data_IF_085406230408
#
_entry.id   IF_085406230408
#
_cell.length_a   1.000
_cell.length_b   1.000
_cell.length_c   1.000
_cell.angle_alpha   90.00
_cell.angle_beta   90.00
_cell.angle_gamma   90.00
#
_symmetry.space_group_name_H-M   'P 1'
#
loop_
_entity.id
_entity.type
_entity.pdbx_description
1 polymer ?
#
# COMPACT_ATOMS: atom_id res chain seq x y z
N UNK A 1 -4.85 -17.28 -2.66
CA UNK A 1 -6.63 -16.55 -2.87
C UNK A 1 -5.97 -15.34 -2.99
N UNK A 2 -6.53 -14.25 -3.65
CA UNK A 2 -6.55 -13.12 -4.03
C UNK A 2 -7.52 -12.44 -2.67
N UNK A 3 -7.05 -11.03 -1.79
CA UNK A 3 -7.61 -10.31 -0.85
C UNK A 3 -8.71 -9.40 -2.03
N UNK A 4 -9.88 -10.07 -1.86
CA UNK A 4 -11.01 -9.45 -2.90
C UNK A 4 -12.09 -8.93 -1.94
N UNK A 5 -12.33 -7.60 -1.59
CA UNK A 5 -13.10 -7.27 -0.59
C UNK A 5 -12.89 -5.68 -1.38
N UNK A 6 -14.64 -4.93 -1.35
CA UNK A 6 -14.94 -3.94 -1.53
C UNK A 6 -14.15 -2.19 -1.09
N UNK A 7 -14.08 -2.82 0.38
CA UNK A 7 -13.26 -2.12 1.03
C UNK A 7 -11.56 -2.69 1.24
N UNK A 8 -11.21 -2.93 0.62
CA UNK A 8 -9.77 -2.89 0.62
C UNK A 8 -9.04 -3.19 -1.21
N UNK A 9 -7.88 -2.29 -1.37
CA UNK A 9 -7.46 -2.21 -2.54
C UNK A 9 -6.86 -3.19 -3.38
N UNK A 10 -7.69 -3.06 -3.88
CA UNK A 10 -7.27 -4.57 -4.78
C UNK A 10 -5.29 -4.36 -5.68
N UNK A 11 -5.43 -5.45 -5.64
CA UNK A 11 -3.75 -5.93 -6.34
C UNK A 11 -4.15 -6.65 -7.52
N UNK A 12 -3.91 -6.37 -8.51
CA UNK A 12 -4.15 -6.56 -9.89
C UNK A 12 -2.97 -8.00 -10.04
N UNK A 13 -1.73 -7.31 -10.33
CA UNK A 13 -0.78 -8.25 -10.60
C UNK A 13 0.66 -7.96 -9.55
N UNK A 14 1.48 -9.13 -8.92
CA UNK A 14 2.69 -8.66 -8.26
C UNK A 14 4.17 -9.27 -9.50
N UNK A 15 5.38 -8.74 -9.37
CA UNK A 15 6.57 -9.08 -9.91
C UNK A 15 7.96 -9.16 -8.94
N UNK A 16 8.71 -10.15 -8.72
CA UNK A 16 9.46 -10.19 -8.18
C UNK A 16 11.08 -10.85 -8.95
N UNK A 17 11.49 -9.73 -8.99
CA UNK A 17 13.06 -9.26 -9.73
C UNK A 17 13.90 -9.21 -9.11
N UNK A 18 15.15 -9.77 -9.21
CA UNK A 18 16.52 -9.84 -8.78
C UNK A 18 17.31 -9.10 -9.12
N UNK A 19 17.62 -8.48 -8.98
CA UNK A 19 18.54 -7.51 -8.76
C UNK A 19 19.89 -7.82 -8.28
N UNK A 20 20.88 -8.11 -9.16
CA UNK A 20 22.47 -8.43 -9.31
C UNK A 20 23.27 -6.87 -8.82
N UNK A 21 23.31 -6.24 -8.11
CA UNK A 21 24.37 -5.34 -7.77
C UNK A 21 25.80 -5.45 -8.39
N UNK A 22 25.71 -4.66 -9.71
CA UNK A 22 27.14 -4.25 -10.26
C UNK A 22 28.17 -2.80 -9.26
N UNK A 23 28.84 -3.99 -8.30
CA UNK A 23 29.85 -3.14 -7.69
C UNK A 23 30.80 -2.30 -8.77
N UNK A 24 30.52 -1.21 -9.18
CA UNK A 24 31.57 -0.05 -9.52
C UNK A 24 31.29 0.90 -9.24
N UNK A 25 32.35 1.55 -8.83
CA UNK A 25 32.31 2.69 -8.00
C UNK A 25 31.52 3.99 -8.27
N UNK A 26 30.77 4.79 -7.60
CA UNK A 26 30.14 5.94 -7.38
C UNK A 26 29.39 6.74 -8.43
N UNK A 27 28.57 5.47 -9.58
CA UNK A 27 27.45 5.63 -10.27
C UNK A 27 26.31 4.88 -10.44
N UNK A 28 25.30 5.20 -10.08
CA UNK A 28 23.94 4.75 -10.62
C UNK A 28 23.28 4.62 -11.78
N UNK A 29 23.98 3.53 -12.32
CA UNK A 29 23.63 3.27 -14.07
C UNK A 29 22.72 1.86 -13.85
N UNK A 30 21.81 2.05 -14.95
CA UNK A 30 20.77 1.48 -15.33
C UNK A 30 20.92 -0.52 -14.64
N UNK A 31 19.87 -1.02 -14.21
CA UNK A 31 19.79 -2.24 -13.82
C UNK A 31 19.54 -2.96 -15.46
N UNK A 32 20.84 -4.04 -15.36
CA UNK A 32 20.29 -4.96 -16.20
C UNK A 32 19.87 -6.02 -15.39
N UNK A 33 18.96 -7.17 -16.17
CA UNK A 33 18.20 -8.39 -15.37
C UNK A 33 19.47 -9.16 -15.80
N UNK A 34 20.43 -9.85 -14.70
CA UNK A 34 21.70 -10.88 -14.91
C UNK A 34 21.48 -11.88 -14.19
N UNK A 35 21.94 -12.96 -14.34
CA UNK A 35 21.96 -14.44 -14.02
C UNK A 35 23.13 -14.16 -12.15
N UNK A 36 22.77 -14.42 -11.43
CA UNK A 36 23.75 -14.66 -10.02
C UNK A 36 24.78 -14.81 -10.35
N UNK A 37 25.78 -14.38 -10.08
CA UNK A 37 27.59 -14.53 -9.87
C UNK A 37 27.31 -14.56 -8.80
N UNK A 38 27.81 -15.86 -7.80
CA UNK A 38 27.71 -16.32 -6.89
C UNK A 38 28.72 -15.95 -5.63
N UNK A 39 29.14 -14.34 -5.85
CA UNK A 39 29.45 -13.70 -4.96
C UNK A 39 28.97 -12.08 -5.44
N UNK A 40 27.86 -11.88 -5.73
CA UNK A 40 27.28 -10.80 -5.99
C UNK A 40 25.91 -10.65 -5.09
N UNK A 41 26.16 -9.92 -4.08
CA UNK A 41 24.81 -9.23 -3.06
C UNK A 41 23.66 -9.37 -3.45
N UNK A 42 22.76 -10.10 -3.88
CA UNK A 42 21.35 -10.70 -4.36
C UNK A 42 20.20 -10.03 -3.90
N UNK A 43 19.91 -8.76 -4.51
CA UNK A 43 18.94 -8.19 -3.74
C UNK A 43 17.40 -8.24 -4.69
N UNK A 44 16.54 -8.42 -3.95
CA UNK A 44 14.95 -8.35 -4.40
C UNK A 44 14.12 -7.34 -4.55
N UNK A 45 13.56 -7.16 -5.65
CA UNK A 45 12.34 -5.79 -5.68
C UNK A 45 10.76 -6.56 -6.16
N UNK A 46 10.19 -6.48 -4.86
CA UNK A 46 8.72 -6.99 -5.16
C UNK A 46 8.34 -5.58 -6.23
N UNK A 47 7.46 -5.53 -7.17
CA UNK A 47 6.55 -5.05 -7.46
C UNK A 47 5.07 -5.14 -7.46
N UNK A 48 4.29 -4.31 -6.75
CA UNK A 48 3.02 -4.55 -6.87
C UNK A 48 1.77 -3.56 -8.33
N UNK A 49 0.77 -4.24 -8.86
CA UNK A 49 0.33 -3.10 -9.27
C UNK A 49 -0.95 -3.09 -8.86
N UNK A 50 -1.45 -1.83 -8.42
CA UNK A 50 -3.00 -2.35 -7.33
C UNK A 50 -3.50 -0.82 -8.38
N UNK A 51 -5.53 -0.98 -7.42
CA UNK A 51 -5.51 0.02 -7.79
C UNK A 51 -4.84 1.66 -7.26
N UNK A 52 -5.30 2.60 -8.35
CA UNK A 52 -4.67 4.14 -7.62
C UNK A 52 -5.86 4.85 -7.05
N UNK A 53 -5.21 5.06 -5.82
CA UNK A 53 -6.00 6.18 -5.00
C UNK A 53 -5.36 7.40 -5.14
N UNK A 54 -5.87 8.30 -5.66
CA UNK A 54 -5.22 10.13 -5.67
C UNK A 54 -5.11 10.83 -4.46
N UNK A 55 -5.33 9.95 -2.95
CA UNK A 55 -4.93 10.42 -2.00
C UNK A 55 -4.97 9.27 -0.59
N UNK A 56 -4.40 9.52 0.69
CA UNK A 56 -4.56 8.76 1.85
C UNK A 56 -5.55 9.77 2.44
N UNK A 57 -6.46 9.13 3.65
CA UNK A 57 -7.18 9.51 4.38
C UNK A 57 -6.14 10.44 4.89
N UNK A 58 -4.83 9.77 5.75
CA UNK A 58 -3.76 11.08 6.33
C UNK A 58 -3.79 12.35 5.57
N UNK A 59 -3.22 12.76 4.64
CA UNK A 59 -3.22 13.77 3.66
C UNK A 59 -4.57 14.61 3.68
N UNK A 60 -5.88 13.42 3.63
CA UNK A 60 -7.23 14.01 3.49
C UNK A 60 -7.17 14.82 4.60
N UNK A 61 -7.11 14.83 6.56
CA UNK A 61 -7.55 15.25 7.02
C UNK A 61 -6.72 16.79 7.45
N UNK A 62 -5.62 16.82 6.41
CA UNK A 62 -4.88 18.21 6.46
C UNK A 62 -5.81 19.35 5.81
N UNK A 63 -6.96 18.70 4.90
CA UNK A 63 -7.05 19.12 3.81
C UNK A 63 -8.49 20.36 4.52
N UNK A 64 -8.75 21.36 4.03
CA UNK A 64 -9.72 22.38 4.52
C UNK A 64 -10.86 21.59 4.60
N UNK A 65 -11.19 20.41 3.58
CA UNK A 65 -12.55 19.08 3.79
C UNK A 65 -13.06 18.80 5.30
N UNK A 66 -12.21 18.45 6.13
CA UNK A 66 -11.72 17.97 7.04
C UNK A 66 -11.65 18.72 8.34
N UNK A 67 -11.42 19.81 8.14
CA UNK A 67 -10.78 20.95 9.20
C UNK A 67 -12.05 21.71 10.14
N UNK A 68 -13.57 21.80 9.33
CA UNK A 68 -14.34 21.74 10.27
C UNK A 68 -15.39 20.41 10.83
N UNK A 69 -14.48 19.96 11.93
CA UNK A 69 -15.25 18.89 12.71
C UNK A 69 -16.57 18.85 13.06
N UNK A 70 -16.82 20.09 13.35
CA UNK A 70 -18.39 20.40 13.97
C UNK A 70 -19.47 20.54 12.81
N UNK A 71 -18.90 20.16 11.57
CA UNK A 71 -20.07 20.13 10.30
C UNK A 71 -20.51 18.65 10.61
N UNK A 72 -21.63 18.87 10.79
CA UNK A 72 -22.67 17.31 10.41
C UNK A 72 -22.32 16.50 9.21
N UNK A 73 -21.87 16.82 8.09
CA UNK A 73 -21.90 16.22 6.78
C UNK A 73 -20.59 15.49 7.02
N UNK A 74 -19.59 16.22 7.59
CA UNK A 74 -18.18 15.85 7.63
C UNK A 74 -18.13 15.01 8.86
N UNK A 75 -18.82 14.70 9.89
CA UNK A 75 -19.21 13.67 10.96
C UNK A 75 -19.69 12.47 10.80
N UNK A 76 -20.81 12.86 9.22
CA UNK A 76 -21.39 11.39 8.94
C UNK A 76 -20.55 11.07 7.58
N UNK A 77 -19.71 12.23 6.94
CA UNK A 77 -18.49 10.85 6.14
C UNK A 77 -17.70 10.46 6.72
N UNK A 78 -17.08 10.79 8.21
CA UNK A 78 -16.16 10.01 9.10
C UNK A 78 -16.71 8.93 9.37
N UNK A 79 -18.30 8.56 9.96
CA UNK A 79 -18.88 7.82 10.81
C UNK A 79 -18.36 6.70 9.29
N UNK A 80 -19.16 7.13 8.02
CA UNK A 80 -19.07 6.13 6.85
C UNK A 80 -17.87 5.41 6.36
N UNK A 81 -16.58 6.12 6.74
CA UNK A 81 -14.99 5.99 6.36
C UNK A 81 -15.28 5.00 7.68
N UNK A 82 -15.08 4.91 8.82
CA UNK A 82 -15.26 4.07 9.67
C UNK A 82 -15.74 2.56 9.79
N UNK A 83 -17.24 2.59 9.05
CA UNK A 83 -17.88 1.70 8.86
C UNK A 83 -16.98 0.28 7.97
N UNK A 84 -16.84 1.48 6.58
CA UNK A 84 -15.95 0.82 5.77
C UNK A 84 -14.88 0.13 6.16
N UNK A 85 -13.72 0.53 6.86
CA UNK A 85 -12.90 0.48 7.68
C UNK A 85 -13.22 -0.69 8.33
N UNK A 86 -13.93 -0.89 9.26
CA UNK A 86 -14.89 -2.20 10.14
C UNK A 86 -14.49 -3.43 9.24
N UNK A 87 -15.42 -2.96 8.11
CA UNK A 87 -15.99 -3.99 7.03
C UNK A 87 -14.64 -5.25 6.67
N UNK A 88 -13.75 -4.08 6.17
CA UNK A 88 -12.35 -4.43 5.83
C UNK A 88 -11.42 -5.16 6.78
N UNK A 89 -11.62 -5.02 8.00
CA UNK A 89 -11.03 -5.42 9.22
C UNK A 89 -12.01 -7.03 9.07
N UNK A 90 -12.95 -6.58 9.19
CA UNK A 90 -13.45 -7.73 9.69
C UNK A 90 -13.29 -8.89 8.38
N UNK A 91 -13.68 -8.63 7.28
CA UNK A 91 -13.02 -9.42 5.93
C UNK A 91 -11.35 -9.98 6.55
N UNK A 92 -10.43 -9.31 6.75
CA UNK A 92 -9.17 -9.92 6.69
C UNK A 92 -8.99 -10.61 7.72
N UNK A 93 -9.56 -10.29 9.33
CA UNK A 93 -9.65 -11.26 10.37
C UNK A 93 -10.25 -12.26 10.05
N UNK A 94 -11.67 -12.61 9.08
CA UNK A 94 -12.14 -13.94 8.86
C UNK A 94 -11.47 -14.75 8.20
N UNK A 95 -10.19 -14.20 7.56
CA UNK A 95 -8.81 -14.59 6.52
C UNK A 95 -7.70 -15.56 7.41
N UNK A 96 -7.93 -14.62 9.31
CA UNK A 96 -6.72 -14.70 9.45
C UNK A 96 -5.57 -13.88 9.56
N UNK A 97 -5.76 -12.58 8.82
CA UNK A 97 -4.98 -11.81 8.22
C UNK A 97 -4.79 -10.70 9.32
N UNK A 98 -3.72 -10.47 10.02
CA UNK A 98 -3.65 -9.00 10.68
C UNK A 98 -3.39 -8.41 10.13
N UNK A 99 -3.87 -7.02 9.94
CA UNK A 99 -3.30 -5.66 9.28
C UNK A 99 -2.07 -5.34 9.40
N UNK A 100 -1.50 -5.60 10.79
CA UNK A 100 0.14 -4.79 11.79
C UNK A 100 -0.01 -3.34 11.46
N UNK A 101 -0.32 -2.36 10.37
CA UNK A 101 0.24 -1.05 10.19
C UNK A 101 -1.16 -0.16 10.25
N UNK A 102 -2.48 -0.29 10.64
CA UNK A 102 -3.57 0.02 10.62
C UNK A 102 -3.56 2.08 10.48
N UNK A 103 -3.70 2.63 9.78
CA UNK A 103 -2.94 4.36 10.22
C UNK A 103 -3.87 4.92 9.08
N UNK A 104 -4.19 6.26 8.90
CA UNK A 104 -4.71 7.05 8.08
C UNK A 104 -4.26 7.01 6.80
N UNK A 105 -2.59 7.00 6.68
CA UNK A 105 -1.67 6.97 5.46
C UNK A 105 -1.77 5.75 4.92
N UNK A 106 -2.37 4.64 5.39
CA UNK A 106 -2.63 3.11 4.76
C UNK A 106 -4.14 3.24 3.99
N UNK A 107 -4.99 4.67 4.67
CA UNK A 107 -6.55 4.16 4.31
C UNK A 107 -6.66 5.08 2.90
#
# INVERSE_FOLDING_TARGET
SSVNHRNVVSTYKYDVKVMAHLQQAGQLLELEVGAPDAAASTDYKLYLVQEFCDTSLGAACGSAVLRNKRDRDVFHLMAALFIDMAHALQYLHSKNIVHGDLKPDNV
#
